data_IF_401108251930
#
_entry.id   IF_401108251930
#
_cell.length_a   1.000
_cell.length_b   1.000
_cell.length_c   1.000
_cell.angle_alpha   90.00
_cell.angle_beta   90.00
_cell.angle_gamma   90.00
#
_symmetry.space_group_name_H-M   'P 1'
#
loop_
_entity.id
_entity.type
_entity.pdbx_description
1 polymer ?
#
# COMPACT_ATOMS: atom_id res chain seq x y z
N UNK A 1 16.99 19.56 21.62
CA UNK A 1 16.67 18.20 20.96
C UNK A 1 15.61 18.24 19.65
N UNK A 2 16.85 17.79 18.50
CA UNK A 2 16.28 17.65 17.21
C UNK A 2 15.20 16.49 17.44
N UNK A 3 13.91 16.72 16.79
CA UNK A 3 13.20 15.82 16.67
C UNK A 3 13.24 15.09 15.40
N UNK A 4 13.54 13.87 15.22
CA UNK A 4 13.63 12.78 14.52
C UNK A 4 12.64 12.82 13.50
N UNK A 5 12.58 13.63 12.33
CA UNK A 5 11.47 13.74 11.05
C UNK A 5 11.44 12.29 11.08
N UNK A 6 10.36 11.80 11.46
CA UNK A 6 9.23 10.63 11.23
C UNK A 6 8.74 10.53 9.75
N UNK A 7 9.10 9.70 8.70
CA UNK A 7 8.23 9.72 7.57
C UNK A 7 7.62 8.81 7.28
N UNK A 8 6.03 8.27 6.98
CA UNK A 8 5.25 7.80 6.00
C UNK A 8 4.83 7.98 4.72
N UNK A 9 4.38 6.71 3.76
CA UNK A 9 4.22 6.66 2.94
C UNK A 9 2.86 6.19 2.91
N UNK A 10 2.26 7.06 1.50
CA UNK A 10 1.05 6.79 1.13
C UNK A 10 1.12 5.60 -0.16
N UNK A 11 0.26 4.56 -0.09
CA UNK A 11 0.16 3.82 -1.60
C UNK A 11 -1.80 3.75 -1.66
N UNK A 12 -1.51 4.61 -2.95
CA UNK A 12 -3.36 4.73 -3.26
C UNK A 12 -3.26 3.36 -4.48
N UNK A 13 -3.84 2.58 -3.65
CA UNK A 13 -3.90 1.25 -4.62
C UNK A 13 -5.65 0.66 -4.48
N UNK A 14 -6.14 1.67 -4.32
CA UNK A 14 -7.82 1.21 -4.39
C UNK A 14 -8.49 1.32 -6.16
N UNK A 15 -7.36 1.78 -7.13
CA UNK A 15 -8.35 2.00 -7.92
C UNK A 15 -8.23 0.52 -8.67
N UNK A 16 -9.30 0.20 -9.74
CA UNK A 16 -9.17 -1.19 -10.47
C UNK A 16 -9.05 -1.16 -11.49
N UNK A 17 -7.47 -0.49 -12.29
CA UNK A 17 -6.72 -0.59 -12.74
C UNK A 17 -7.34 -1.24 -14.67
N UNK A 18 -8.27 -0.59 -14.96
CA UNK A 18 -9.20 -1.17 -16.04
C UNK A 18 -8.18 -0.37 -17.17
N UNK A 19 -7.21 0.23 -17.76
CA UNK A 19 -6.43 0.23 -18.62
C UNK A 19 -5.61 -0.76 -19.14
N UNK A 20 -5.46 -1.46 -18.14
CA UNK A 20 -4.00 -2.88 -18.07
C UNK A 20 -5.04 -4.31 -18.84
N UNK A 21 -6.10 -4.12 -19.53
CA UNK A 21 -7.03 -4.89 -19.46
C UNK A 21 -7.70 -6.12 -18.70
N UNK A 22 -8.52 -6.75 -18.99
CA UNK A 22 -9.12 -7.76 -18.03
C UNK A 22 -8.42 -8.24 -17.40
N UNK A 23 -8.85 -9.10 -15.82
CA UNK A 23 -8.59 -9.39 -15.00
C UNK A 23 -8.38 -8.91 -13.78
N UNK A 24 -7.50 -9.45 -12.68
CA UNK A 24 -7.89 -9.02 -11.51
C UNK A 24 -7.11 -6.99 -11.76
N UNK A 25 -7.19 -6.82 -10.29
CA UNK A 25 -6.98 -5.16 -9.95
C UNK A 25 -5.53 -4.68 -10.03
N UNK A 26 -4.98 -4.43 -10.54
CA UNK A 26 -4.29 -3.77 -11.67
C UNK A 26 -2.22 -4.28 -9.92
N UNK A 27 -2.91 -3.49 -8.93
CA UNK A 27 -2.24 -3.68 -7.61
C UNK A 27 -1.94 -4.67 -7.36
N UNK A 28 -2.66 -6.50 -7.62
CA UNK A 28 -3.28 -7.22 -6.87
C UNK A 28 -2.07 -8.67 -8.58
N UNK A 29 -1.96 -7.84 -9.20
CA UNK A 29 -1.55 -8.71 -10.48
C UNK A 29 -0.08 -9.26 -10.26
N UNK A 30 0.41 -10.30 -10.18
CA UNK A 30 1.68 -11.13 -10.01
C UNK A 30 2.63 -10.60 -11.16
N UNK A 31 3.90 -9.70 -10.84
CA UNK A 31 5.12 -9.47 -11.81
C UNK A 31 5.93 -10.80 -11.40
N UNK A 32 6.47 -11.95 -12.36
CA UNK A 32 7.31 -12.90 -11.63
C UNK A 32 6.90 -13.57 -10.97
N UNK A 33 5.35 -13.91 -10.29
CA UNK A 33 5.08 -14.28 -9.03
C UNK A 33 4.66 -13.29 -7.84
N UNK A 34 4.92 -12.32 -7.86
CA UNK A 34 5.16 -11.37 -6.69
C UNK A 34 3.88 -10.66 -7.09
N UNK A 35 2.59 -10.15 -6.45
CA UNK A 35 2.13 -8.91 -6.61
C UNK A 35 2.51 -7.40 -6.94
N UNK A 36 2.36 -6.95 -7.83
CA UNK A 36 2.26 -5.60 -7.67
C UNK A 36 2.16 -4.63 -6.45
N UNK A 37 1.63 -4.74 -6.01
CA UNK A 37 1.53 -4.13 -4.71
C UNK A 37 2.75 -4.51 -3.78
N UNK A 38 3.71 -5.90 -3.57
CA UNK A 38 4.55 -6.12 -2.89
C UNK A 38 5.72 -5.34 -3.18
N UNK A 39 5.49 -5.20 -4.22
CA UNK A 39 6.87 -4.88 -4.84
C UNK A 39 7.40 -3.37 -4.12
N UNK A 40 6.11 -2.95 -4.65
CA UNK A 40 5.91 -1.23 -4.30
C UNK A 40 5.90 -0.59 -2.16
N UNK A 41 5.50 -1.29 -1.64
CA UNK A 41 5.76 -1.62 -0.34
C UNK A 41 6.67 -2.12 0.00
N UNK A 42 7.70 -3.60 -0.49
CA UNK A 42 8.91 -3.83 0.05
C UNK A 42 9.85 -2.20 -0.51
N UNK A 43 9.86 -1.63 -1.49
CA UNK A 43 10.68 -0.64 -2.09
C UNK A 43 10.60 0.57 -0.73
N UNK A 44 9.44 0.73 -0.15
CA UNK A 44 9.36 1.88 0.39
C UNK A 44 9.88 1.47 1.64
N UNK A 45 9.80 -0.08 2.28
CA UNK A 45 10.13 -0.66 3.56
C UNK A 45 12.07 -0.35 3.59
N UNK A 46 12.08 -0.82 2.26
CA UNK A 46 14.26 -0.78 2.31
C UNK A 46 14.33 0.92 2.69
N UNK A 47 13.53 1.36 2.21
CA UNK A 47 14.05 3.12 3.14
C UNK A 47 14.51 3.37 4.23
N UNK A 48 15.99 3.47 4.70
CA UNK A 48 15.94 3.84 5.99
C UNK A 48 15.31 5.11 7.00
N UNK A 49 14.58 6.05 5.77
CA UNK A 49 14.02 7.20 6.22
C UNK A 49 12.16 6.85 6.37
N UNK A 50 11.69 5.82 6.31
CA UNK A 50 10.25 5.41 6.43
C UNK A 50 9.93 4.84 7.17
N UNK A 51 9.05 4.90 8.28
CA UNK A 51 9.12 4.46 9.54
C UNK A 51 7.65 3.58 9.49
N UNK A 52 6.78 4.03 7.90
CA UNK A 52 4.93 3.53 8.08
C UNK A 52 4.86 3.52 6.52
N UNK A 53 4.16 2.59 6.44
CA UNK A 53 3.62 2.36 5.24
C UNK A 53 2.07 2.31 5.38
N UNK A 54 1.00 3.30 4.74
CA UNK A 54 -0.20 3.37 4.61
C UNK A 54 -0.27 2.42 3.09
N UNK A 55 -0.88 1.66 3.34
CA UNK A 55 -1.85 0.96 2.11
C UNK A 55 -3.13 1.39 1.71
N UNK A 56 -3.62 2.13 0.83
CA UNK A 56 -4.92 2.47 0.55
C UNK A 56 -5.34 1.64 -0.25
N UNK A 57 -6.70 0.61 0.06
CA UNK A 57 -6.98 -0.72 -0.84
C UNK A 57 -8.42 -0.13 -1.29
N UNK A 58 -8.67 -1.18 -1.93
CA UNK A 58 -10.60 -1.10 -2.45
C UNK A 58 -11.24 -1.38 -0.87
N UNK A 59 -12.42 -0.51 -0.91
CA UNK A 59 -13.28 -0.68 0.00
C UNK A 59 -13.84 -2.13 0.55
N UNK A 60 -13.99 -2.57 0.14
CA UNK A 60 -14.12 -4.46 -0.28
C UNK A 60 -13.05 -5.57 -0.09
N UNK A 61 -11.67 -4.59 -0.38
CA UNK A 61 -10.80 -5.35 -0.44
C UNK A 61 -9.56 -5.31 0.56
N UNK A 62 -9.61 -4.30 1.77
CA UNK A 62 -8.86 -4.03 2.61
C UNK A 62 -8.57 -5.38 3.37
N UNK A 63 -9.00 -5.90 3.74
CA UNK A 63 -8.87 -7.42 4.49
C UNK A 63 -8.05 -8.63 3.65
N UNK A 64 -8.54 -8.05 2.29
CA UNK A 64 -7.39 -9.59 1.91
C UNK A 64 -5.67 -8.84 1.42
N UNK A 65 -6.04 -6.99 0.98
CA UNK A 65 -4.67 -7.12 1.04
C UNK A 65 -4.00 -6.47 2.39
N UNK A 66 -4.76 -6.90 3.53
CA UNK A 66 -3.96 -6.53 4.40
C UNK A 66 -3.16 -8.14 4.89
N UNK A 67 -4.32 -9.37 4.33
CA UNK A 67 -3.50 -10.68 4.76
C UNK A 67 -2.44 -11.03 3.61
N UNK A 68 -2.79 -10.57 2.47
CA UNK A 68 -1.62 -10.72 1.29
C UNK A 68 -0.21 -9.78 1.83
N UNK A 69 -0.20 -8.65 2.61
CA UNK A 69 1.23 -7.97 3.02
C UNK A 69 1.33 -9.12 3.92
N UNK A 70 0.64 -9.44 5.23
CA UNK A 70 0.85 -10.64 6.13
C UNK A 70 1.77 -11.94 5.47
N UNK A 71 1.31 -11.82 4.45
CA UNK A 71 2.38 -13.28 3.51
C UNK A 71 3.20 -12.69 2.90
N UNK A 72 3.70 -11.59 2.84
CA UNK A 72 4.73 -11.25 2.61
C UNK A 72 5.62 -10.38 3.50
N UNK A 73 7.10 -10.81 4.29
CA UNK A 73 7.60 -10.48 5.07
C UNK A 73 8.01 -9.17 4.58
N UNK A 74 7.74 -8.30 5.54
CA UNK A 74 8.52 -7.26 5.31
C UNK A 74 9.90 -7.01 6.49
N UNK A 75 10.71 -5.87 6.29
CA UNK A 75 11.68 -5.31 7.22
C UNK A 75 10.76 -5.22 8.35
N UNK A 76 11.45 -5.91 9.64
CA UNK A 76 10.78 -5.27 11.29
C UNK A 76 10.65 -3.69 11.55
N UNK A 77 11.76 -2.82 10.90
CA UNK A 77 11.74 -1.67 11.22
C UNK A 77 10.63 -0.77 10.69
N UNK A 78 10.17 -1.40 9.95
CA UNK A 78 9.01 -0.79 9.02
C UNK A 78 7.21 -0.99 9.35
N UNK A 79 6.73 -0.22 10.08
CA UNK A 79 5.06 -0.51 10.10
C UNK A 79 4.48 -0.43 8.73
N UNK A 80 3.31 -1.33 9.02
CA UNK A 80 2.05 -0.78 8.02
C UNK A 80 0.71 -0.70 8.47
N UNK A 81 0.41 -0.14 7.66
CA UNK A 81 -1.53 0.21 7.68
C UNK A 81 -2.22 0.02 6.40
N UNK A 82 -3.13 -0.86 6.39
CA UNK A 82 -4.40 -1.07 5.10
C UNK A 82 -5.44 -0.43 5.57
N UNK A 83 -5.74 0.66 4.81
CA UNK A 83 -6.99 1.40 4.92
C UNK A 83 -8.09 1.44 3.70
N UNK A 84 -9.27 1.57 4.04
CA UNK A 84 -10.31 1.90 2.69
C UNK A 84 -10.14 2.88 2.20
N UNK A 85 -10.08 2.78 0.65
CA UNK A 85 -9.69 4.01 0.07
C UNK A 85 -11.50 4.59 -0.39
N UNK A 86 -11.25 6.22 -1.10
CA UNK A 86 -12.31 6.41 -1.78
C UNK A 86 -12.75 6.25 -3.41
N UNK A 87 -13.76 6.96 -4.43
CA UNK A 87 -14.19 6.85 -5.23
C UNK A 87 -13.11 7.44 -6.26
N UNK A 88 -12.15 8.53 -6.07
CA UNK A 88 -11.77 8.78 -6.35
C UNK A 88 -10.10 8.71 -5.68
N UNK A 89 -8.74 8.84 -6.81
CA UNK A 89 -7.60 9.10 -5.95
C UNK A 89 -7.64 9.89 -5.13
N UNK A 90 -8.19 11.17 -5.25
CA UNK A 90 -7.57 12.32 -4.38
C UNK A 90 -8.11 11.58 -2.46
N UNK A 91 -9.53 11.09 -2.59
CA UNK A 91 -10.25 10.68 -1.43
C UNK A 91 -9.14 9.62 -1.19
N UNK A 92 -8.76 8.74 -1.77
CA UNK A 92 -7.77 7.68 -1.20
C UNK A 92 -6.52 7.75 -1.06
N UNK A 93 -6.05 9.24 -1.72
CA UNK A 93 -4.94 9.75 -0.56
C UNK A 93 -5.32 10.60 0.44
N UNK A 94 -6.08 11.34 0.73
CA UNK A 94 -6.99 11.88 1.72
C UNK A 94 -7.44 10.45 3.02
N UNK A 95 -8.01 9.26 2.99
CA UNK A 95 -8.04 8.80 3.66
C UNK A 95 -6.50 7.82 4.22
N UNK A 96 -6.09 8.05 3.14
CA UNK A 96 -4.23 7.40 3.91
C UNK A 96 -3.58 8.55 4.40
N UNK A 97 -4.01 9.77 4.28
CA UNK A 97 -3.24 11.39 5.13
C UNK A 97 -3.82 10.67 6.81
N UNK A 98 -5.51 10.77 6.72
CA UNK A 98 -6.40 10.87 8.11
C UNK A 98 -5.78 9.32 8.68
N UNK A 99 -5.30 8.39 8.53
CA UNK A 99 -4.95 7.37 9.21
C UNK A 99 -4.00 6.89 9.97
#
# INVERSE_FOLDING_TARGET
MSSESRTAVVIPAAGRGVRLGPGAPKALRALNGTPMLIHAVRAMAESRAVSLVVVVAPPDGAAAVKTLLDDHALPERTDFLVVPGGESRQESVRAGLDA
#
